data_IF_597372246694
#
_entry.id   IF_597372246694
#
_cell.length_a   1.000
_cell.length_b   1.000
_cell.length_c   1.000
_cell.angle_alpha   90.00
_cell.angle_beta   90.00
_cell.angle_gamma   90.00
#
_symmetry.space_group_name_H-M   'P 1'
#
loop_
_entity.id
_entity.type
_entity.pdbx_description
1 polymer ?
#
# COMPACT_ATOMS: atom_id res chain seq x y z
N UNK A 1 7.82 -13.78 6.63
CA UNK A 1 6.80 -13.22 5.99
C UNK A 1 6.68 -11.61 6.69
N UNK A 2 7.37 -11.13 8.00
CA UNK A 2 7.14 -10.59 8.27
C UNK A 2 7.89 -9.19 7.24
N UNK A 3 9.12 -9.61 7.14
CA UNK A 3 9.97 -9.14 6.63
C UNK A 3 9.73 -8.63 5.15
N UNK A 4 9.50 -9.45 4.15
CA UNK A 4 8.97 -9.15 3.30
C UNK A 4 7.39 -8.02 3.09
N UNK A 5 7.15 -8.43 3.79
CA UNK A 5 5.67 -7.50 4.01
C UNK A 5 6.16 -5.89 4.33
N UNK A 6 7.20 -5.73 5.22
CA UNK A 6 7.92 -4.24 5.53
C UNK A 6 8.68 -4.00 3.89
N UNK A 7 8.89 -4.60 3.50
CA UNK A 7 9.80 -4.52 2.22
C UNK A 7 8.77 -4.10 1.48
N UNK A 8 8.01 -4.73 0.62
CA UNK A 8 7.04 -4.59 -0.49
C UNK A 8 6.33 -3.24 -0.01
N UNK A 9 5.63 -3.22 1.36
CA UNK A 9 4.83 -2.04 1.75
C UNK A 9 5.99 -1.15 1.80
N UNK A 10 6.99 -0.74 2.42
CA UNK A 10 7.46 0.51 2.26
C UNK A 10 8.30 0.91 0.93
N UNK A 11 8.44 -0.08 -0.15
CA UNK A 11 8.55 0.18 -1.41
C UNK A 11 7.10 0.97 -1.99
N UNK A 12 5.88 0.47 -1.85
CA UNK A 12 4.93 0.79 -2.67
C UNK A 12 4.48 1.91 -2.18
N UNK A 13 4.77 2.90 -0.96
CA UNK A 13 4.25 3.92 -0.17
C UNK A 13 5.23 4.94 -0.55
N UNK A 14 6.39 4.59 -1.26
CA UNK A 14 7.56 5.39 -1.73
C UNK A 14 6.91 5.93 -3.08
N UNK A 15 5.93 5.43 -3.85
CA UNK A 15 5.21 5.51 -5.02
C UNK A 15 4.30 6.68 -4.77
N UNK A 16 4.73 7.78 -5.81
CA UNK A 16 3.41 8.87 -5.47
C UNK A 16 2.60 8.54 -6.39
N UNK A 17 1.28 7.48 -5.98
CA UNK A 17 0.25 7.08 -6.20
C UNK A 17 -0.88 8.04 -6.38
N UNK A 18 -0.94 9.61 -5.98
CA UNK A 18 -2.15 10.26 -5.57
C UNK A 18 -3.29 10.43 -6.43
N UNK A 19 -4.79 10.56 -6.45
CA UNK A 19 -5.27 10.65 -8.06
C UNK A 19 -5.98 11.74 -7.70
N UNK A 20 -6.01 12.89 -9.32
CA UNK A 20 -6.20 13.66 -9.27
C UNK A 20 -7.56 14.05 -9.64
N UNK A 21 -8.99 14.44 -9.56
CA UNK A 21 -9.99 14.98 -9.22
C UNK A 21 -10.39 15.80 -10.75
N UNK A 22 -9.01 16.56 -11.00
CA UNK A 22 -9.37 17.80 -11.95
C UNK A 22 -9.01 16.79 -13.39
N UNK A 23 -8.19 15.32 -13.35
CA UNK A 23 -7.77 15.03 -14.45
C UNK A 23 -9.26 14.04 -14.79
N UNK A 24 -8.96 14.15 -16.67
CA UNK A 24 -10.13 13.35 -16.96
C UNK A 24 -9.83 11.90 -17.59
N UNK A 25 -8.62 11.48 -17.37
CA UNK A 25 -7.63 10.15 -17.61
C UNK A 25 -7.83 9.16 -16.88
N UNK A 26 -7.99 7.75 -17.00
CA UNK A 26 -7.90 6.80 -15.92
C UNK A 26 -6.80 6.03 -16.72
N UNK A 27 -5.89 5.99 -15.28
CA UNK A 27 -6.14 6.36 -14.25
C UNK A 27 -5.57 7.73 -14.57
N UNK A 28 -6.15 8.96 -12.88
CA UNK A 28 -5.79 10.41 -13.33
C UNK A 28 -4.67 10.81 -13.32
N UNK A 29 -3.22 9.97 -12.69
CA UNK A 29 -1.88 10.23 -12.27
C UNK A 29 -1.48 9.24 -12.90
N UNK A 30 -0.30 9.39 -13.46
CA UNK A 30 1.10 8.72 -13.96
C UNK A 30 1.78 8.18 -12.90
N UNK A 31 1.43 8.19 -11.70
CA UNK A 31 2.09 7.41 -10.89
C UNK A 31 1.10 6.05 -10.49
N UNK A 32 -0.12 6.36 -10.39
CA UNK A 32 -0.53 4.67 -10.35
C UNK A 32 -0.30 4.18 -11.69
N UNK A 33 -0.47 4.55 -12.60
CA UNK A 33 0.21 3.40 -13.96
C UNK A 33 1.77 3.21 -13.60
N UNK A 34 2.77 3.60 -13.23
CA UNK A 34 4.28 3.65 -12.51
C UNK A 34 3.49 1.86 -11.27
N UNK A 35 3.29 2.52 -10.54
CA UNK A 35 2.75 1.65 -9.31
C UNK A 35 2.46 -0.06 -9.97
N UNK A 36 0.97 0.40 -11.06
CA UNK A 36 0.33 -0.79 -11.76
C UNK A 36 1.30 -1.78 -12.08
N UNK A 37 2.23 -0.98 -13.54
CA UNK A 37 3.07 -1.94 -14.04
C UNK A 37 4.57 -2.42 -12.78
N UNK A 38 4.90 -1.81 -12.08
CA UNK A 38 5.69 -2.62 -10.93
C UNK A 38 4.76 -3.84 -10.29
N UNK A 39 3.34 -3.81 -9.97
CA UNK A 39 2.97 -4.91 -9.61
C UNK A 39 2.65 -6.11 -10.60
N UNK A 40 2.41 -5.47 -11.95
CA UNK A 40 2.16 -6.62 -13.02
C UNK A 40 3.40 -7.25 -13.27
N UNK A 41 5.14 -7.02 -12.67
CA UNK A 41 5.95 -7.68 -13.10
C UNK A 41 6.21 -8.38 -11.71
N UNK A 42 5.94 -7.73 -10.47
CA UNK A 42 6.21 -8.51 -8.96
C UNK A 42 4.87 -9.55 -9.35
N UNK A 43 3.63 -9.60 -9.87
CA UNK A 43 2.56 -11.01 -10.03
C UNK A 43 3.70 -12.05 -11.03
N UNK A 44 4.01 -11.35 -11.85
CA UNK A 44 4.82 -12.76 -12.91
C UNK A 44 5.82 -13.49 -11.89
N UNK A 45 6.77 -12.07 -11.39
CA UNK A 45 7.24 -13.17 -10.44
C UNK A 45 7.40 -13.82 -9.27
N UNK A 46 5.71 -13.79 -8.61
CA UNK A 46 4.87 -14.66 -7.96
C UNK A 46 4.97 -16.14 -8.45
N UNK A 47 4.46 -16.02 -9.85
CA UNK A 47 4.17 -16.90 -10.83
C UNK A 47 2.26 -16.96 -10.79
N UNK A 48 1.83 -16.24 -10.41
CA UNK A 48 0.27 -15.51 -10.55
C UNK A 48 0.08 -16.26 -12.22
N UNK A 49 -0.79 -16.43 -12.88
CA UNK A 49 -1.23 -16.67 -14.45
C UNK A 49 -2.51 -15.41 -14.90
N UNK A 50 -1.99 -14.93 -16.34
CA UNK A 50 -3.15 -14.28 -17.00
C UNK A 50 -3.42 -12.42 -16.05
N UNK A 51 -1.69 -12.58 -15.84
CA UNK A 51 -1.04 -11.44 -15.36
C UNK A 51 -1.77 -10.34 -16.42
N UNK A 52 -2.52 -9.32 -16.43
CA UNK A 52 -3.03 -8.04 -17.09
C UNK A 52 -2.81 -7.00 -16.58
N UNK A 53 -2.80 -5.89 -17.08
CA UNK A 53 -3.02 -4.40 -17.24
C UNK A 53 -3.88 -3.63 -17.83
N UNK A 54 -4.84 -3.54 -17.72
CA UNK A 54 -5.85 -2.94 -19.02
C UNK A 54 -5.48 -1.15 -19.65
N UNK A 55 -6.06 -0.87 -20.69
CA UNK A 55 -5.40 0.38 -20.98
C UNK A 55 -6.13 1.60 -20.11
N UNK A 56 -6.98 1.10 -18.84
CA UNK A 56 -7.39 2.25 -18.01
C UNK A 56 -6.95 1.91 -16.49
N UNK A 57 -5.41 0.98 -16.76
CA UNK A 57 -4.51 0.80 -15.65
C UNK A 57 -5.21 -0.03 -14.22
N UNK A 58 -6.45 -0.94 -14.54
CA UNK A 58 -6.71 -2.13 -13.35
C UNK A 58 -5.68 -2.86 -13.88
N UNK A 59 -5.31 -3.59 -12.71
CA UNK A 59 -4.29 -4.88 -12.36
C UNK A 59 -5.54 -5.90 -12.57
N UNK A 60 -5.19 -6.78 -13.01
CA UNK A 60 -5.93 -8.71 -12.30
C UNK A 60 -4.79 -9.59 -13.11
N UNK A 61 -4.93 -10.35 -11.69
CA UNK A 61 -4.35 -11.78 -12.44
C UNK A 61 -5.15 -12.89 -11.19
N UNK A 62 -4.49 -14.27 -11.90
CA UNK A 62 -5.26 -15.89 -11.42
C UNK A 62 -3.92 -15.99 -10.98
N UNK A 63 -4.89 -16.85 -9.65
CA UNK A 63 -3.71 -17.55 -8.65
C UNK A 63 -4.48 -18.79 -9.17
N UNK A 64 -4.02 -20.11 -10.02
CA UNK A 64 -5.18 -21.27 -10.29
C UNK A 64 -4.97 -22.07 -9.08
N UNK A 65 -5.88 -22.52 -9.29
CA UNK A 65 -6.88 -23.81 -7.89
C UNK A 65 -5.62 -24.40 -7.80
N UNK A 66 -5.48 -25.00 -6.42
CA UNK A 66 -4.98 -26.10 -5.83
C UNK A 66 -5.10 -27.13 -5.31
N UNK A 67 -6.71 -27.39 -6.42
CA UNK A 67 -7.18 -28.05 -5.51
C UNK A 67 -8.23 -29.35 -7.22
N UNK A 68 -8.02 -30.82 -7.27
CA UNK A 68 -9.41 -31.22 -8.28
C UNK A 68 -10.81 -30.80 -7.97
N UNK A 69 -11.06 -30.14 -7.06
CA UNK A 69 -12.22 -29.81 -6.77
C UNK A 69 -13.05 -28.92 -7.31
N UNK A 70 -14.22 -28.94 -7.40
CA UNK A 70 -15.19 -27.87 -7.82
C UNK A 70 -15.62 -26.93 -6.68
N UNK A 71 -15.01 -25.74 -6.37
CA UNK A 71 -14.82 -24.37 -5.99
C UNK A 71 -15.19 -23.09 -6.40
N UNK A 72 -15.57 -22.36 -5.72
CA UNK A 72 -15.96 -20.69 -6.36
C UNK A 72 -15.09 -20.29 -6.43
N UNK A 73 -14.38 -19.16 -7.56
CA UNK A 73 -13.73 -18.44 -7.62
C UNK A 73 -14.35 -17.14 -6.22
N UNK A 74 -12.96 -17.09 -6.00
CA UNK A 74 -13.03 -15.66 -4.99
C UNK A 74 -12.02 -14.51 -5.17
N UNK A 75 -12.11 -13.49 -4.93
CA UNK A 75 -11.84 -12.36 -5.51
C UNK A 75 -10.90 -11.42 -4.14
N UNK A 76 -9.65 -10.84 -4.35
CA UNK A 76 -9.14 -9.87 -3.34
C UNK A 76 -9.16 -8.86 -4.08
N UNK A 77 -9.29 -7.75 -3.59
CA UNK A 77 -9.58 -6.62 -4.25
C UNK A 77 -8.66 -4.95 -3.46
N UNK A 78 -7.84 -4.27 -4.04
CA UNK A 78 -7.28 -2.86 -3.57
C UNK A 78 -7.10 -2.17 -4.34
N UNK A 79 -6.79 -0.60 -4.14
CA UNK A 79 -6.62 0.30 -5.03
C UNK A 79 -5.22 0.92 -4.49
N UNK A 80 -4.75 1.39 -5.94
CA UNK A 80 -3.57 1.54 -6.34
C UNK A 80 -3.42 3.35 -5.60
N UNK A 81 -4.47 4.05 -5.54
CA UNK A 81 -4.44 5.45 -5.49
C UNK A 81 -3.69 5.52 -3.43
N UNK A 82 -3.50 7.64 -3.24
CA UNK A 82 -3.72 7.85 -2.24
C UNK A 82 -5.09 8.96 -2.11
N UNK A 83 -5.25 9.41 -1.19
CA UNK A 83 -6.02 10.37 -0.64
C UNK A 83 -5.59 11.95 -1.53
N UNK A 84 -6.68 12.65 -1.81
CA UNK A 84 -6.24 13.89 -1.89
C UNK A 84 -5.45 14.91 -0.88
N UNK A 85 -6.11 14.71 0.11
CA UNK A 85 -6.71 15.57 1.27
C UNK A 85 -4.93 15.81 1.81
N UNK A 86 -4.38 15.22 1.82
CA UNK A 86 -2.45 15.01 2.16
C UNK A 86 -1.80 14.25 0.94
N UNK A 87 -0.24 15.01 0.95
CA UNK A 87 -0.02 14.94 -0.10
C UNK A 87 0.62 13.37 0.01
N UNK A 88 0.96 12.14 -0.74
CA UNK A 88 1.48 11.24 -0.82
C UNK A 88 2.99 10.80 -1.52
N UNK A 89 3.65 12.32 -1.61
CA UNK A 89 4.45 12.18 -2.38
C UNK A 89 6.03 12.57 -1.47
N UNK A 90 6.95 11.66 -1.84
CA UNK A 90 8.04 11.76 -0.86
C UNK A 90 8.16 11.27 0.44
N UNK A 91 7.35 10.53 0.66
CA UNK A 91 6.65 9.81 2.35
C UNK A 91 8.00 8.67 2.41
N UNK A 92 8.31 8.82 4.10
CA UNK A 92 9.19 8.25 4.55
C UNK A 92 8.98 7.78 5.91
N UNK A 93 8.70 6.45 5.42
CA UNK A 93 7.88 5.48 6.74
C UNK A 93 9.34 5.39 7.80
N UNK A 94 8.44 5.65 8.43
CA UNK A 94 9.29 5.22 10.04
C UNK A 94 9.20 3.85 10.26
N UNK A 95 9.55 3.30 10.64
CA UNK A 95 9.55 1.84 11.54
C UNK A 95 9.84 1.79 12.69
N UNK A 96 8.94 1.56 13.65
CA UNK A 96 8.68 1.58 14.84
C UNK A 96 8.78 0.27 15.67
N UNK A 97 9.90 -0.27 15.89
CA UNK A 97 10.20 -1.90 16.59
C UNK A 97 9.91 -1.76 17.66
N UNK A 98 9.26 -2.88 17.86
CA UNK A 98 8.42 -3.40 19.58
C UNK A 98 7.85 -1.89 20.17
N UNK A 99 7.31 -1.22 20.10
CA UNK A 99 6.54 0.19 20.34
C UNK A 99 6.47 -0.01 21.35
N UNK A 100 6.80 0.89 22.24
CA UNK A 100 6.26 1.13 24.06
C UNK A 100 5.19 1.46 24.56
N UNK A 101 4.23 2.51 23.16
CA UNK A 101 2.85 2.46 23.55
C UNK A 101 2.92 4.01 24.09
N UNK A 102 4.23 4.81 23.78
CA UNK A 102 4.11 6.05 23.85
C UNK A 102 4.18 7.02 23.04
N UNK A 103 4.10 8.30 23.23
CA UNK A 103 3.98 9.18 22.21
C UNK A 103 5.20 9.13 21.17
N UNK A 104 4.45 9.13 19.58
CA UNK A 104 5.67 8.85 18.63
C UNK A 104 6.14 10.55 18.01
N UNK A 105 7.34 10.79 18.26
CA UNK A 105 7.51 12.27 17.21
C UNK A 105 7.85 11.65 15.82
N UNK A 106 6.73 12.27 15.03
CA UNK A 106 6.71 12.20 13.59
C UNK A 106 7.75 13.13 12.54
N UNK A 107 7.68 14.47 13.90
CA UNK A 107 8.77 15.64 12.70
C UNK A 107 9.97 16.25 14.34
N UNK A 108 10.85 16.11 14.27
CA UNK A 108 11.40 16.96 15.65
C UNK A 108 11.31 18.68 15.27
N UNK A 109 12.05 18.64 13.71
CA UNK A 109 11.60 20.00 13.31
C UNK A 109 10.54 21.25 13.42
N UNK A 110 9.60 20.64 12.92
CA UNK A 110 8.66 21.38 12.74
C UNK A 110 6.94 20.50 14.07
N UNK A 111 8.00 20.01 14.95
CA UNK A 111 7.35 19.74 16.22
C UNK A 111 5.84 18.54 15.96
N UNK A 112 5.99 17.87 15.51
CA UNK A 112 4.82 17.13 14.82
C UNK A 112 5.01 15.69 15.71
N UNK A 113 4.31 15.56 16.57
CA UNK A 113 3.80 14.68 17.62
C UNK A 113 2.73 13.74 17.17
N UNK A 114 2.49 12.82 17.58
CA UNK A 114 1.30 11.33 17.64
C UNK A 114 1.39 11.54 19.41
N UNK A 115 0.19 11.83 20.22
CA UNK A 115 -0.36 11.01 21.42
C UNK A 115 -1.03 10.71 21.62
N UNK A 116 -1.07 10.04 23.07
CA UNK A 116 -2.52 9.08 23.48
C UNK A 116 -3.71 10.08 23.98
N UNK A 117 -3.60 11.66 23.74
CA UNK A 117 -4.07 12.41 23.83
C UNK A 117 -5.13 12.91 23.24
N UNK A 118 -4.53 13.06 21.81
CA UNK A 118 -5.06 12.72 20.45
C UNK A 118 -5.36 11.40 19.87
N UNK A 119 -4.67 10.24 20.42
CA UNK A 119 -4.91 9.03 19.78
C UNK A 119 -5.11 7.78 20.79
N UNK A 120 -6.13 8.13 21.67
CA UNK A 120 -6.28 6.95 23.01
C UNK A 120 -5.98 5.41 22.34
N UNK A 121 -6.19 5.31 21.07
CA UNK A 121 -5.96 3.86 20.69
C UNK A 121 -4.12 3.42 20.35
N UNK A 122 -3.40 4.55 20.74
CA UNK A 122 -2.08 4.48 20.65
C UNK A 122 -1.30 3.40 21.96
N UNK A 123 -2.02 3.50 22.97
CA UNK A 123 -0.96 2.37 23.81
C UNK A 123 -1.19 1.62 23.63
N UNK A 124 -2.73 0.73 22.78
CA UNK A 124 -2.96 -0.56 22.68
C UNK A 124 -2.17 -1.12 21.55
N UNK A 125 -1.02 -0.71 21.41
CA UNK A 125 -0.37 -1.18 20.03
C UNK A 125 1.17 -1.28 21.04
N UNK A 126 1.34 -1.75 22.30
CA UNK A 126 2.55 -1.94 23.23
C UNK A 126 3.12 -3.15 22.33
N UNK A 127 3.95 -3.20 22.47
CA UNK A 127 4.66 -4.66 21.85
C UNK A 127 4.65 -4.90 20.29
N UNK A 128 3.91 -4.01 19.85
CA UNK A 128 3.78 -4.05 18.02
C UNK A 128 4.89 -3.66 16.67
N UNK A 129 4.83 -4.29 15.86
CA UNK A 129 5.72 -3.45 15.31
C UNK A 129 5.12 -3.33 13.40
#
# INVERSE_FOLDING_TARGET
>A
MKQELIERFTRYVKIDTQSNEESHTVPTTSGQIEFGKLLVEELKEIGLTEVTMDDNGYVMATLPANTDKDVPVIGFLAHLDTATDFTGKNVKPQIHENFDGNAITLNEELNVVLTPEQFPELPSYKGHT
#
